data_IF_324587749392
#
_entry.id   IF_324587749392
#
_cell.length_a   1.000
_cell.length_b   1.000
_cell.length_c   1.000
_cell.angle_alpha   90.00
_cell.angle_beta   90.00
_cell.angle_gamma   90.00
#
_symmetry.space_group_name_H-M   'P 1'
#
loop_
_entity.id
_entity.type
_entity.pdbx_description
1 polymer ?
#
# COMPACT_ATOMS: atom_id res chain seq x y z
N UNK A 1 11.79 -8.85 -2.38
CA UNK A 1 10.64 -9.86 -2.32
C UNK A 1 9.16 -9.08 -3.10
N UNK A 2 8.99 -9.39 -4.14
CA UNK A 2 7.65 -9.13 -4.89
C UNK A 2 6.33 -9.37 -4.61
N UNK A 3 5.56 -8.12 -4.78
CA UNK A 3 4.04 -8.56 -4.64
C UNK A 3 3.16 -7.65 -5.51
N UNK A 4 1.99 -8.23 -6.48
CA UNK A 4 1.25 -7.67 -6.93
C UNK A 4 0.49 -6.87 -6.41
N UNK A 5 0.91 -5.80 -7.27
CA UNK A 5 0.68 -4.67 -6.29
C UNK A 5 -0.84 -4.14 -6.98
N UNK A 6 -0.90 -3.97 -8.39
CA UNK A 6 -2.31 -3.61 -9.79
C UNK A 6 -2.04 -5.02 -10.90
N UNK A 7 -2.52 -4.87 -11.83
CA UNK A 7 -2.20 -5.53 -13.32
C UNK A 7 -0.92 -5.17 -14.25
N UNK A 8 0.11 -4.11 -13.81
CA UNK A 8 1.13 -3.92 -14.32
C UNK A 8 2.04 -3.23 -13.32
N UNK A 9 1.77 -3.49 -11.86
CA UNK A 9 2.76 -3.02 -11.13
C UNK A 9 2.82 -3.99 -10.21
N UNK A 10 4.54 -4.44 -9.87
CA UNK A 10 5.08 -5.63 -8.47
C UNK A 10 5.91 -4.67 -7.81
N UNK A 11 5.60 -4.58 -6.71
CA UNK A 11 5.84 -3.99 -5.18
C UNK A 11 7.25 -4.72 -4.74
N UNK A 12 8.35 -4.40 -4.61
CA UNK A 12 8.97 -5.07 -3.85
C UNK A 12 9.35 -4.56 -2.00
N UNK A 13 8.59 -5.60 -1.29
CA UNK A 13 8.09 -5.00 0.11
C UNK A 13 9.49 -4.85 1.03
N UNK A 14 10.53 -5.42 0.27
CA UNK A 14 11.95 -5.30 1.43
C UNK A 14 12.66 -4.39 0.84
N UNK A 15 12.26 -3.08 0.03
CA UNK A 15 12.61 -1.99 -0.02
C UNK A 15 12.00 -0.96 0.71
N UNK A 16 10.83 -1.41 0.74
CA UNK A 16 9.79 -0.18 1.61
C UNK A 16 10.09 0.32 2.87
N UNK A 17 10.45 1.07 3.41
CA UNK A 17 10.52 1.68 4.52
C UNK A 17 9.24 2.11 5.28
N UNK A 18 7.96 2.65 4.50
CA UNK A 18 7.38 3.20 5.11
C UNK A 18 5.77 2.99 4.35
N UNK A 19 4.68 2.44 4.95
CA UNK A 19 3.40 2.57 3.98
C UNK A 19 2.44 3.20 5.24
N UNK A 20 2.06 4.28 4.56
CA UNK A 20 0.89 5.70 5.20
C UNK A 20 -0.38 5.07 4.20
N UNK A 21 -1.56 5.35 5.08
CA UNK A 21 -3.29 5.57 4.64
C UNK A 21 -3.06 6.84 5.36
N UNK A 22 -3.47 7.88 3.36
CA UNK A 22 -3.58 9.12 3.49
C UNK A 22 -4.98 9.62 3.15
N UNK A 23 -5.46 10.63 3.56
CA UNK A 23 -7.08 11.32 2.61
C UNK A 23 -6.10 12.13 2.02
N UNK A 24 -6.89 12.10 0.59
CA UNK A 24 -6.88 13.03 -0.43
C UNK A 24 -8.23 13.37 -0.45
N UNK A 25 -8.18 14.57 -1.55
CA UNK A 25 -9.66 15.19 -1.95
C UNK A 25 -10.98 14.46 -1.83
N UNK A 26 -10.16 13.11 -3.23
CA UNK A 26 -10.68 11.98 -3.50
C UNK A 26 -10.94 10.80 -3.09
N UNK A 27 -10.74 11.07 -1.48
CA UNK A 27 -10.78 9.60 -0.44
C UNK A 27 -9.61 9.00 0.44
N UNK A 28 -9.77 8.09 0.38
CA UNK A 28 -8.71 6.88 1.19
C UNK A 28 -7.47 6.16 0.19
N UNK A 29 -6.15 6.61 0.59
CA UNK A 29 -5.46 5.66 -0.26
C UNK A 29 -4.34 5.45 0.64
N UNK A 30 -3.52 4.04 0.01
CA UNK A 30 -2.36 3.88 1.05
C UNK A 30 -1.03 4.06 0.13
N UNK A 31 -0.37 4.59 0.42
CA UNK A 31 0.93 4.84 0.16
C UNK A 31 2.42 4.59 0.75
N UNK A 32 3.39 3.96 -0.76
CA UNK A 32 4.25 3.05 -0.22
C UNK A 32 5.67 4.37 -0.48
N UNK A 33 6.62 3.85 0.66
CA UNK A 33 7.35 5.16 0.74
C UNK A 33 8.90 4.23 0.66
N UNK A 34 9.88 3.99 -0.21
CA UNK A 34 10.90 4.34 -0.12
C UNK A 34 11.96 5.26 -0.12
N UNK A 35 12.41 5.51 1.26
CA UNK A 35 12.69 6.34 2.18
C UNK A 35 12.19 7.66 2.26
N UNK A 36 12.07 8.73 1.66
CA UNK A 36 11.42 9.71 1.17
C UNK A 36 10.24 9.84 0.13
N UNK A 37 10.66 8.63 -0.84
CA UNK A 37 10.26 8.95 -2.17
C UNK A 37 8.95 7.98 -2.12
N UNK A 38 7.80 8.41 -2.16
CA UNK A 38 6.51 7.53 -2.77
C UNK A 38 6.74 7.04 -3.86
N UNK A 39 6.89 5.67 -3.94
CA UNK A 39 7.04 4.16 -4.83
C UNK A 39 5.31 4.05 -5.64
N UNK A 40 5.11 3.75 -4.76
CA UNK A 40 3.63 3.13 -5.99
C UNK A 40 2.41 3.86 -4.19
N UNK A 41 1.02 3.77 -4.65
CA UNK A 41 -0.60 3.96 -4.42
C UNK A 41 -1.24 2.73 -4.57
N UNK A 42 -2.01 2.82 -3.98
CA UNK A 42 -2.75 1.38 -3.73
C UNK A 42 -4.26 2.07 -4.79
N UNK A 43 -5.09 1.40 -4.65
CA UNK A 43 -6.85 2.08 -5.26
C UNK A 43 -7.27 2.84 -4.45
N UNK A 44 -8.56 3.57 -4.95
CA UNK A 44 -8.71 4.52 -3.79
C UNK A 44 -9.89 3.77 -2.75
N UNK A 45 -10.14 4.17 -1.36
CA UNK A 45 -10.69 3.35 -0.58
C UNK A 45 -11.57 4.72 -0.08
N UNK A 46 -13.08 4.09 0.24
CA UNK A 46 -13.94 4.96 1.14
C UNK A 46 -14.13 5.17 2.51
N UNK A 47 -13.51 4.38 2.95
CA UNK A 47 -12.89 4.33 4.79
C UNK A 47 -11.69 3.96 4.73
N UNK A 48 -11.21 3.90 6.23
CA UNK A 48 -9.71 3.67 6.51
C UNK A 48 -9.67 2.33 7.22
N UNK A 49 -10.99 1.62 7.39
CA UNK A 49 -11.01 0.74 7.98
C UNK A 49 -10.69 -0.47 6.39
N UNK A 50 -11.64 -0.09 5.57
CA UNK A 50 -11.38 -0.64 3.92
C UNK A 50 -10.05 -0.30 3.49
N UNK A 51 -9.60 0.57 3.40
CA UNK A 51 -8.07 0.59 3.50
C UNK A 51 -7.02 0.14 4.37
N UNK A 52 -7.18 -0.06 5.72
CA UNK A 52 -6.78 -1.37 6.70
C UNK A 52 -6.47 -2.31 6.44
N UNK A 53 -7.57 -3.00 5.81
CA UNK A 53 -7.76 -4.24 6.23
C UNK A 53 -7.19 -4.65 4.57
N UNK A 54 -7.24 -3.84 3.72
CA UNK A 54 -6.87 -4.22 2.38
C UNK A 54 -5.27 -4.57 2.62
N UNK A 55 -5.07 -3.76 3.28
CA UNK A 55 -2.99 -3.35 3.04
C UNK A 55 -2.67 -4.92 4.11
N UNK A 56 -3.55 -5.19 5.69
CA UNK A 56 -3.15 -6.23 6.42
C UNK A 56 -2.87 -7.52 5.35
N UNK A 57 -4.50 -7.58 4.12
CA UNK A 57 -4.52 -8.51 3.85
C UNK A 57 -3.23 -9.13 2.52
N UNK A 58 -2.55 -7.90 2.29
CA UNK A 58 -1.56 -7.59 1.08
C UNK A 58 -0.04 -8.11 1.80
N UNK A 59 0.19 -7.73 3.38
CA UNK A 59 0.81 -8.76 4.11
C UNK A 59 1.15 -9.77 4.92
N UNK A 60 -0.26 -9.93 4.98
CA UNK A 60 -0.25 -11.02 5.70
C UNK A 60 0.70 -12.58 5.43
N UNK A 61 0.70 -12.57 4.31
CA UNK A 61 0.95 -14.02 3.78
C UNK A 61 2.58 -13.87 4.16
N UNK A 62 3.01 -12.49 4.72
CA UNK A 62 4.43 -12.43 4.87
C UNK A 62 4.82 -12.19 6.43
N UNK A 63 3.77 -12.11 7.25
CA UNK A 63 4.13 -12.05 8.69
C UNK A 63 3.82 -13.36 9.21
N UNK A 64 4.84 -14.57 8.41
CA UNK A 64 4.71 -16.16 9.33
C UNK A 64 6.00 -15.99 9.38
#
# INVERSE_FOLDING_TARGET
MFIKLNERVHLNLNRITRTKIDHVEDGIRVRFYEGKDQVAKSKRFETIEDASKWLEELIKPFNK
#
